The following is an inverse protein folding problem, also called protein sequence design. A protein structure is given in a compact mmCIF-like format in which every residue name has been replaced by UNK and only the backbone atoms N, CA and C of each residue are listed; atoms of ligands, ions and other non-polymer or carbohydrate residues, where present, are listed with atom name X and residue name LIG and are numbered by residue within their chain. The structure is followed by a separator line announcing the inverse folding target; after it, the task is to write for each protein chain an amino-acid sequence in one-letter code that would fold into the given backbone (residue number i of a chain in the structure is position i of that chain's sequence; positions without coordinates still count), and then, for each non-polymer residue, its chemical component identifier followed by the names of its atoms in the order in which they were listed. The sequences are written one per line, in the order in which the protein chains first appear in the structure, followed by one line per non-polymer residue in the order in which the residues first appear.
data_IF_111935455210
#
_entry.id   IF_111935455210
#
_cell.length_a   1.000
_cell.length_b   1.000
_cell.length_c   1.000
_cell.angle_alpha   90.00
_cell.angle_beta   90.00
_cell.angle_gamma   90.00
#
_symmetry.space_group_name_H-M   'P 1'
#
loop_
_entity.id
_entity.type
_entity.pdbx_description
1 polymer ?
#
# COMPACT_ATOMS: atom_id res chain seq x y z
N UNK A 1 10.57 -16.67 6.83
CA UNK A 1 11.25 -16.93 5.31
C UNK A 1 10.91 -15.81 4.62
N UNK A 2 11.68 -15.17 3.83
CA UNK A 2 12.16 -14.18 3.03
C UNK A 2 11.19 -14.36 1.58
N UNK A 3 9.95 -13.40 0.69
CA UNK A 3 9.58 -13.99 -0.15
C UNK A 3 10.11 -13.17 -1.27
N UNK A 4 10.84 -13.12 -1.87
CA UNK A 4 10.83 -11.89 -3.25
C UNK A 4 9.88 -11.74 -3.60
N UNK A 5 9.95 -10.77 -4.28
CA UNK A 5 8.68 -9.93 -5.00
C UNK A 5 9.10 -9.43 -6.63
N UNK A 6 9.86 -9.75 -7.01
CA UNK A 6 9.79 -9.79 -8.26
C UNK A 6 9.15 -10.32 -9.85
N UNK A 7 9.41 -10.54 -10.88
CA UNK A 7 8.68 -10.49 -12.26
C UNK A 7 9.01 -12.29 -12.39
N UNK A 8 9.59 -12.99 -11.80
CA UNK A 8 9.69 -14.58 -12.08
C UNK A 8 9.07 -15.53 -11.33
N UNK A 9 8.22 -14.40 -10.31
CA UNK A 9 6.84 -14.85 -10.37
C UNK A 9 5.86 -14.28 -11.32
N UNK A 10 4.78 -15.13 -12.00
CA UNK A 10 4.30 -14.70 -13.05
C UNK A 10 2.76 -13.99 -12.52
N UNK A 11 2.73 -14.56 -10.84
CA UNK A 11 1.56 -14.25 -10.66
C UNK A 11 1.51 -12.72 -10.08
N UNK A 12 2.41 -12.38 -8.96
CA UNK A 12 2.93 -11.08 -8.83
C UNK A 12 2.87 -10.11 -9.95
N UNK A 13 3.82 -10.24 -11.46
CA UNK A 13 3.79 -10.10 -12.50
C UNK A 13 2.49 -9.16 -13.34
N UNK A 14 1.20 -10.01 -12.73
CA UNK A 14 -0.06 -9.40 -12.89
C UNK A 14 -0.62 -8.64 -12.34
N UNK A 15 -0.13 -8.85 -10.73
CA UNK A 15 -0.96 -8.53 -9.71
C UNK A 15 -0.18 -6.69 -9.41
N UNK A 16 1.23 -6.81 -9.51
CA UNK A 16 2.13 -5.89 -9.03
C UNK A 16 1.85 -4.39 -8.88
N UNK A 17 1.09 -3.97 -10.58
CA UNK A 17 0.92 -2.69 -11.70
C UNK A 17 -0.88 -2.66 -11.50
N UNK A 18 -1.78 -3.55 -10.53
CA UNK A 18 -3.01 -3.40 -10.76
C UNK A 18 -2.99 -2.26 -9.69
N UNK A 19 -4.81 -1.94 -10.04
CA UNK A 19 -5.29 -1.16 -8.25
C UNK A 19 -5.75 -2.20 -7.52
N UNK A 20 -5.50 -1.82 -6.23
CA UNK A 20 -6.14 -3.40 -5.36
C UNK A 20 -7.43 -4.05 -4.87
N UNK A 21 -8.18 -2.82 -5.83
CA UNK A 21 -9.63 -2.82 -5.82
C UNK A 21 -9.69 -4.23 -6.82
N UNK A 22 -9.06 -4.44 -7.78
CA UNK A 22 -9.20 -5.66 -8.80
C UNK A 22 -8.37 -6.97 -8.72
N UNK A 23 -7.39 -6.88 -7.71
CA UNK A 23 -6.37 -7.78 -6.92
C UNK A 23 -7.31 -9.17 -6.46
N UNK A 24 -8.04 -8.46 -5.86
CA UNK A 24 -9.20 -10.16 -5.59
C UNK A 24 -10.10 -10.64 -6.41
N UNK A 25 -10.13 -10.37 -7.44
CA UNK A 25 -10.66 -11.10 -8.72
C UNK A 25 -10.25 -11.79 -9.05
N UNK A 26 -8.98 -10.92 -9.37
CA UNK A 26 -7.73 -11.70 -10.29
C UNK A 26 -7.30 -13.21 -9.68
N UNK A 27 -6.74 -12.67 -7.93
CA UNK A 27 -6.71 -13.98 -7.42
C UNK A 27 -7.60 -15.09 -7.34
N UNK A 28 -9.13 -14.66 -7.35
CA UNK A 28 -10.13 -16.02 -7.27
C UNK A 28 -10.00 -15.96 -9.10
N UNK A 29 -10.00 -16.10 -10.05
CA UNK A 29 -9.71 -16.38 -11.58
C UNK A 29 -8.92 -17.28 -11.35
N UNK A 30 -7.68 -16.91 -10.95
CA UNK A 30 -6.20 -17.95 -10.76
C UNK A 30 -6.51 -19.18 -9.86
N UNK A 31 -6.96 -18.68 -8.50
CA UNK A 31 -7.99 -20.21 -7.68
C UNK A 31 -8.48 -21.05 -8.37
N UNK A 32 -9.80 -20.43 -9.01
CA UNK A 32 -10.64 -21.88 -9.93
C UNK A 32 -9.87 -22.52 -11.49
N UNK A 33 -9.21 -21.44 -12.07
CA UNK A 33 -8.28 -22.18 -12.50
C UNK A 33 -7.07 -23.32 -12.33
N UNK A 34 -6.54 -22.34 -11.50
CA UNK A 34 -5.63 -24.08 -10.65
C UNK A 34 -6.10 -25.34 -10.00
N UNK A 35 -7.92 -24.99 -9.55
CA UNK A 35 -8.58 -26.04 -9.42
C UNK A 35 -8.95 -26.84 -10.58
N UNK A 36 -9.32 -26.48 -11.78
CA UNK A 36 -9.81 -26.82 -12.63
C UNK A 36 -8.70 -27.93 -13.30
N UNK A 37 -7.48 -27.29 -13.40
CA UNK A 37 -6.41 -27.85 -13.73
C UNK A 37 -5.85 -29.05 -12.62
N UNK A 38 -5.92 -29.27 -11.32
CA UNK A 38 -6.02 -29.64 -10.63
C UNK A 38 -6.72 -30.99 -10.62
N UNK A 39 -7.98 -31.01 -11.08
CA UNK A 39 -9.30 -32.10 -11.65
C UNK A 39 -9.15 -32.67 -12.93
N UNK A 40 -8.52 -31.85 -14.16
CA UNK A 40 -8.17 -32.91 -14.68
C UNK A 40 -7.53 -34.02 -14.85
N UNK A 41 -6.40 -34.21 -13.53
CA UNK A 41 -5.69 -35.55 -13.04
C UNK A 41 -7.42 -36.76 -13.06
N UNK A 42 -8.26 -36.28 -12.21
CA UNK A 42 -9.33 -36.81 -11.90
C UNK A 42 -10.29 -37.74 -13.61
N UNK A 43 -10.13 -36.85 -14.46
CA UNK A 43 -10.49 -37.47 -15.75
C UNK A 43 -9.24 -38.14 -16.58
N UNK A 44 -8.18 -38.10 -16.00
CA UNK A 44 -7.28 -39.08 -17.01
C UNK A 44 -7.33 -40.51 -16.76
N UNK A 45 -7.52 -40.96 -17.63
CA UNK A 45 -8.02 -42.96 -17.74
C UNK A 45 -6.44 -43.66 -18.43
N UNK A 46 -5.57 -42.68 -19.13
CA UNK A 46 -4.47 -43.71 -19.70
C UNK A 46 -3.39 -43.58 -18.82
N UNK A 47 -2.39 -44.26 -18.75
CA UNK A 47 -0.59 -44.66 -18.44
C UNK A 47 -0.31 -42.69 -19.37
N UNK A 48 -0.70 -42.47 -20.21
CA UNK A 48 0.37 -41.70 -21.42
C UNK A 48 -0.50 -40.40 -20.47
N UNK A 49 -1.67 -39.97 -20.39
CA UNK A 49 -2.89 -38.68 -19.65
C UNK A 49 -2.17 -38.63 -18.20
N UNK A 50 -1.76 -39.49 -17.62
CA UNK A 50 -0.96 -39.46 -16.05
C UNK A 50 -0.08 -39.04 -16.58
N UNK A 51 1.10 -39.53 -17.04
CA UNK A 51 2.59 -39.39 -17.31
C UNK A 51 2.55 -37.60 -18.20
N UNK A 52 2.03 -37.45 -18.72
CA UNK A 52 1.49 -35.87 -19.20
C UNK A 52 1.26 -34.74 -18.07
N UNK A 53 0.19 -35.03 -17.03
CA UNK A 53 -0.09 -34.33 -16.07
C UNK A 53 1.04 -34.79 -14.83
N UNK A 54 1.47 -35.66 -14.87
CA UNK A 54 2.64 -35.37 -13.61
C UNK A 54 3.40 -34.40 -14.34
N UNK A 55 3.93 -34.47 -15.61
CA UNK A 55 4.96 -33.29 -15.92
C UNK A 55 4.48 -31.85 -15.81
N UNK A 56 2.98 -31.55 -15.58
CA UNK A 56 2.48 -30.13 -15.19
C UNK A 56 2.83 -30.27 -13.65
N UNK A 57 2.96 -31.08 -12.94
CA UNK A 57 2.19 -31.32 -11.69
C UNK A 57 3.06 -30.17 -10.52
N UNK A 58 4.46 -29.64 -11.04
CA UNK A 58 5.43 -29.54 -10.57
C UNK A 58 5.17 -27.83 -10.72
N UNK A 59 4.66 -27.49 -11.88
CA UNK A 59 4.04 -26.23 -12.64
C UNK A 59 2.74 -25.27 -11.26
N UNK A 60 1.83 -26.58 -11.62
CA UNK A 60 0.58 -26.06 -10.61
C UNK A 60 0.88 -25.93 -9.18
N UNK A 61 1.77 -26.91 -8.28
CA UNK A 61 2.36 -26.60 -7.12
C UNK A 61 3.01 -25.19 -6.90
N UNK A 62 3.97 -24.74 -8.29
CA UNK A 62 4.13 -23.91 -7.70
C UNK A 62 3.35 -22.38 -8.12
N UNK A 63 2.30 -22.67 -9.13
CA UNK A 63 1.53 -21.48 -8.87
C UNK A 63 0.14 -21.54 -8.09
N UNK A 64 0.32 -22.88 -6.93
CA UNK A 64 -0.89 -22.90 -6.08
C UNK A 64 -0.08 -22.09 -4.59
N UNK A 65 1.37 -22.08 -4.61
CA UNK A 65 2.19 -21.84 -3.70
C UNK A 65 2.09 -19.99 -3.56
N UNK A 66 2.33 -19.90 -4.98
CA UNK A 66 2.39 -18.31 -5.22
C UNK A 66 0.77 -17.48 -5.15
N UNK A 67 -0.16 -18.15 -5.28
CA UNK A 67 -1.33 -18.05 -5.04
C UNK A 67 -1.42 -17.84 -3.29
N UNK A 68 -0.91 -18.77 -2.74
CA UNK A 68 -1.13 -18.66 -1.23
C UNK A 68 -0.74 -17.55 -0.38
N UNK A 69 0.52 -17.40 -1.05
CA UNK A 69 1.27 -16.26 -0.55
C UNK A 69 0.99 -15.25 -0.82
N UNK A 70 0.49 -14.45 -2.24
CA UNK A 70 -0.79 -13.28 -2.72
C UNK A 70 -1.82 -13.34 -2.19
N UNK A 71 -2.93 -14.22 -2.00
CA UNK A 71 -3.93 -14.00 -0.95
C UNK A 71 -3.34 -13.85 0.04
N UNK A 72 -2.29 -14.17 1.59
CA UNK A 72 -2.75 -14.16 2.80
C UNK A 72 -1.81 -12.54 2.37
N UNK A 73 -0.71 -11.86 1.52
CA UNK A 73 -0.63 -10.66 1.38
C UNK A 73 -1.53 -9.77 1.18
N UNK A 74 -2.73 -9.93 0.09
CA UNK A 74 -3.77 -9.32 0.12
C UNK A 74 -4.76 -8.88 1.09
N UNK A 75 -4.92 -10.21 1.96
CA UNK A 75 -5.61 -10.24 3.18
C UNK A 75 -5.35 -9.30 4.36
N UNK A 76 -3.77 -8.97 4.38
CA UNK A 76 -3.04 -8.17 5.38
C UNK A 76 -3.02 -6.87 4.67
N UNK A 77 -2.91 -6.53 3.48
CA UNK A 77 -3.19 -5.08 2.90
C UNK A 77 -4.67 -4.88 3.07
N UNK A 78 -5.64 -5.40 2.93
CA UNK A 78 -7.18 -5.38 2.66
C UNK A 78 -7.34 -4.72 4.56
N UNK A 79 -6.82 -5.34 5.49
CA UNK A 79 -7.49 -5.10 6.76
C UNK A 79 -6.81 -3.51 6.91
N UNK A 80 -5.46 -3.18 6.24
CA UNK A 80 -4.98 -2.16 6.95
C UNK A 80 -5.76 -1.18 6.09
N UNK A 81 -6.09 -1.65 4.50
CA UNK A 81 -7.07 -0.54 3.99
C UNK A 81 -8.52 -0.21 4.00
N UNK A 82 -9.22 -1.02 4.88
CA UNK A 82 -10.49 -1.20 5.46
C UNK A 82 -10.71 -0.71 6.59
N UNK A 83 -9.51 -0.12 7.51
CA UNK A 83 -9.20 0.82 8.63
C UNK A 83 -9.87 2.04 8.44
N UNK A 84 -10.54 2.09 9.57
CA UNK A 84 -11.43 3.54 9.92
C UNK A 84 -10.06 4.94 9.86
N UNK A 85 -8.91 4.55 10.15
CA UNK A 85 -7.70 5.26 10.42
C UNK A 85 -7.03 5.90 8.77
N UNK A 86 -7.40 4.80 8.14
CA UNK A 86 -6.78 4.39 6.70
C UNK A 86 -7.44 5.23 5.74
N UNK A 87 -8.85 5.10 5.93
CA UNK A 87 -10.17 5.72 5.31
C UNK A 87 -10.24 6.97 5.45
N UNK A 88 -9.84 7.62 6.60
CA UNK A 88 -9.86 9.05 7.19
C UNK A 88 -8.52 9.38 6.29
N UNK A 89 -7.41 9.16 6.50
CA UNK A 89 -6.40 9.76 5.82
C UNK A 89 -6.70 9.47 4.15
N UNK A 90 -6.73 8.60 3.21
CA UNK A 90 -7.25 8.23 2.38
C UNK A 90 -7.89 9.74 1.71
N UNK A 91 -9.24 10.19 2.07
CA UNK A 91 -10.17 11.13 2.25
C UNK A 91 -9.59 12.48 2.19
N UNK A 92 -8.89 12.77 3.45
CA UNK A 92 -8.17 13.90 3.11
C UNK A 92 -6.80 14.34 2.19
N UNK A 93 -6.36 12.80 2.01
CA UNK A 93 -5.27 13.13 1.00
C UNK A 93 -6.17 13.59 -0.14
N UNK A 94 -7.45 12.84 -0.42
CA UNK A 94 -8.10 13.21 -1.78
C UNK A 94 -8.76 14.57 -1.76
N UNK A 95 -9.26 15.13 -0.62
CA UNK A 95 -9.36 16.50 -0.34
C UNK A 95 -8.33 17.54 -0.65
N UNK A 96 -7.30 17.25 -0.41
CA UNK A 96 -6.17 17.98 -0.67
C UNK A 96 -5.56 18.13 -2.02
N UNK A 97 -5.90 16.96 -2.60
CA UNK A 97 -5.68 16.68 -4.18
C UNK A 97 -6.57 17.42 -5.37
N UNK A 98 -7.65 17.82 -4.40
CA UNK A 98 -8.93 18.52 -5.33
C UNK A 98 -8.66 19.93 -4.79
N UNK A 99 -8.04 20.22 -4.31
CA UNK A 99 -7.60 21.81 -4.10
C UNK A 99 -9.23 22.63 -3.28
N UNK A 100 -9.54 21.40 -2.09
CA UNK A 100 -10.77 21.85 -1.74
C UNK A 100 -10.41 21.88 0.09
N UNK A 101 -11.05 22.48 0.46
CA UNK A 101 -10.87 22.12 2.17
C UNK A 101 -9.15 21.82 3.12
N UNK A 102 -8.43 23.16 2.30
CA UNK A 102 -7.26 22.87 3.02
C UNK A 102 -6.82 23.34 4.52
N UNK A 103 -8.07 23.89 4.49
CA UNK A 103 -8.31 24.29 6.57
C UNK A 103 -9.02 22.89 7.35
N UNK A 104 -9.04 22.17 6.61
CA UNK A 104 -10.01 21.18 7.05
C UNK A 104 -8.76 19.76 7.08
N UNK A 105 -8.10 19.71 6.05
CA UNK A 105 -6.62 18.89 6.07
C UNK A 105 -5.53 19.80 6.95
N UNK A 106 -5.40 20.96 7.35
CA UNK A 106 -4.76 21.76 8.76
C UNK A 106 -5.06 20.69 9.50
N UNK A 107 -6.49 21.02 10.10
CA UNK A 107 -7.30 20.65 11.10
C UNK A 107 -6.62 18.78 11.55
N UNK A 108 -6.63 18.53 10.56
CA UNK A 108 -5.96 17.14 10.36
C UNK A 108 -5.16 16.78 10.85
N UNK A 109 -4.34 17.49 10.46
CA UNK A 109 -2.91 17.51 10.15
C UNK A 109 -2.56 17.82 12.07
N UNK A 110 -2.80 18.72 12.56
CA UNK A 110 -3.14 19.25 13.70
C UNK A 110 -3.74 17.97 15.05
N UNK A 111 -4.41 17.52 14.58
CA UNK A 111 -4.84 15.75 15.41
C UNK A 111 -4.14 14.83 15.02
N UNK A 112 -3.75 14.52 14.57
CA UNK A 112 -2.40 13.78 13.94
C UNK A 112 -1.29 13.97 14.64
N UNK A 113 -0.86 15.22 14.78
CA UNK A 113 0.38 15.80 16.15
C UNK A 113 0.15 15.75 17.15
N UNK A 114 -1.50 15.54 17.69
CA UNK A 114 -2.00 16.18 19.22
C UNK A 114 -2.14 14.79 19.41
N UNK A 115 -2.32 13.76 19.04
CA UNK A 115 -2.24 12.23 18.39
C UNK A 115 -1.17 11.27 18.84
N UNK A 116 0.54 12.02 18.20
CA UNK A 116 1.72 11.42 18.47
C UNK A 116 1.34 10.58 17.38
N UNK A 117 0.49 10.13 16.29
CA UNK A 117 0.69 9.07 15.03
C UNK A 117 2.06 9.02 14.40
N UNK A 118 2.45 8.28 13.76
CA UNK A 118 3.65 8.04 13.33
C UNK A 118 4.12 9.40 12.52
N UNK A 119 5.32 9.81 12.61
CA UNK A 119 5.76 10.76 12.18
C UNK A 119 5.89 10.63 10.75
N UNK A 120 6.17 9.91 10.02
CA UNK A 120 6.53 10.16 8.80
C UNK A 120 5.06 9.79 8.33
N UNK A 121 3.72 9.65 8.42
CA UNK A 121 2.50 9.77 8.51
C UNK A 121 2.45 11.51 8.31
N UNK A 122 2.31 11.90 9.61
CA UNK A 122 2.99 13.71 9.71
C UNK A 122 3.23 14.07 8.95
N UNK A 123 4.38 13.75 8.64
CA UNK A 123 5.61 14.40 7.73
C UNK A 123 5.07 14.30 5.83
N UNK A 124 4.33 13.07 5.57
CA UNK A 124 4.38 13.43 4.41
C UNK A 124 2.85 14.34 4.15
N UNK A 125 2.11 14.14 4.78
CA UNK A 125 0.87 15.23 4.86
C UNK A 125 1.24 16.59 4.83
N UNK A 126 2.38 16.97 5.44
CA UNK A 126 2.47 18.03 5.35
C UNK A 126 3.13 18.56 4.06
N UNK A 127 4.22 17.61 3.77
CA UNK A 127 4.89 17.42 2.48
C UNK A 127 3.64 17.80 1.27
N UNK A 128 2.64 17.19 1.46
CA UNK A 128 1.80 16.64 0.51
C UNK A 128 0.93 18.48 0.34
N UNK A 129 0.80 19.29 1.53
CA UNK A 129 0.05 20.43 1.32
C UNK A 129 0.91 21.34 0.87
N UNK A 130 1.99 21.11 1.03
CA UNK A 130 3.30 22.22 0.91
C UNK A 130 3.21 22.57 -0.76
N UNK A 131 3.18 20.91 -1.49
CA UNK A 131 3.38 21.07 -2.80
C UNK A 131 2.10 21.30 -3.44
N UNK A 132 0.69 21.06 -3.06
CA UNK A 132 -0.33 21.14 -3.42
C UNK A 132 -0.60 22.90 -3.01
N UNK A 133 -0.55 23.92 -2.16
CA UNK A 133 -0.52 25.12 -2.21
C UNK A 133 0.41 26.04 -2.51
N UNK A 134 1.62 25.74 -2.55
CA UNK A 134 2.67 25.84 -3.34
C UNK A 134 3.80 26.69 -2.07
N UNK A 135 3.18 26.44 -1.08
CA UNK A 135 3.62 27.18 0.03
C UNK A 135 2.76 27.15 1.77
N UNK A 136 3.29 26.69 2.47
CA UNK A 136 2.60 26.70 3.57
C UNK A 136 2.56 28.48 4.65
N UNK A 137 1.64 29.15 4.67
CA UNK A 137 1.98 30.38 5.14
C UNK A 137 2.78 30.35 6.32
N UNK A 138 3.46 31.36 6.70
CA UNK A 138 4.84 31.35 7.46
C UNK A 138 4.38 31.47 9.00
N UNK A 139 3.35 32.00 9.64
CA UNK A 139 2.58 31.80 10.85
C UNK A 139 2.34 29.92 11.15
N UNK A 140 1.44 29.62 10.24
CA UNK A 140 1.21 28.14 10.51
C UNK A 140 2.65 27.21 10.16
N UNK A 141 3.57 27.54 9.21
CA UNK A 141 4.75 26.92 9.40
C UNK A 141 5.47 27.13 10.39
N UNK A 142 5.68 27.93 11.23
CA UNK A 142 6.77 28.25 12.89
C UNK A 142 5.69 27.42 13.62
N UNK A 143 4.04 27.40 13.76
CA UNK A 143 3.40 26.89 15.00
C UNK A 143 3.87 25.52 14.25
N UNK A 144 3.83 24.92 13.06
CA UNK A 144 3.69 23.25 12.89
C UNK A 144 5.15 22.63 13.23
N UNK A 145 5.97 23.70 12.98
CA UNK A 145 7.25 23.22 13.47
C UNK A 145 7.60 23.00 14.64
N UNK A 146 7.15 23.84 15.76
CA UNK A 146 7.38 24.01 17.09
C UNK A 146 6.24 22.75 18.01
N UNK A 147 5.54 22.62 16.94
CA UNK A 147 4.29 21.62 17.64
C UNK A 147 4.99 19.80 17.16
N UNK A 148 5.77 19.88 16.20
CA UNK A 148 6.47 18.49 15.62
C UNK A 148 7.75 18.75 16.73
N UNK A 149 8.54 19.16 16.65
CA UNK A 149 9.84 19.30 17.77
C UNK A 149 8.87 18.70 19.31
N UNK A 150 8.06 19.53 19.78
CA UNK A 150 7.63 19.19 20.64
C UNK A 150 7.12 17.90 21.07
N UNK A 151 6.25 17.61 20.27
CA UNK A 151 5.47 16.15 20.29
C UNK A 151 6.39 14.93 19.97
N UNK A 152 7.53 15.13 19.15
CA UNK A 152 8.24 14.17 18.42
C UNK A 152 9.73 14.30 19.02
N UNK A 153 10.19 15.21 19.23
CA UNK A 153 11.99 15.36 19.92
C UNK A 153 12.60 16.48 18.88
N UNK A 154 13.81 17.06 19.70
CA UNK A 154 14.15 18.35 18.93
C UNK A 154 15.40 17.82 17.91
N UNK A 155 15.77 16.26 18.06
CA UNK A 155 16.23 15.82 16.54
C UNK A 155 15.74 16.46 15.53
N UNK A 156 14.58 16.38 15.55
CA UNK A 156 13.52 16.73 14.10
C UNK A 156 13.47 17.91 13.61
N UNK A 157 14.68 18.92 14.29
CA UNK A 157 14.65 20.35 13.50
C UNK A 157 15.61 19.70 12.48
N UNK A 158 16.29 18.72 12.22
CA UNK A 158 17.48 18.27 11.45
C UNK A 158 16.17 17.49 10.00
N UNK A 159 15.29 16.88 10.44
CA UNK A 159 14.47 16.82 9.58
C UNK A 159 13.83 17.30 8.73
N UNK A 160 12.90 18.54 9.44
CA UNK A 160 12.11 19.79 8.65
C UNK A 160 13.38 20.68 8.22
N UNK A 161 14.64 20.62 8.86
CA UNK A 161 15.52 21.39 7.73
C UNK A 161 15.43 21.03 6.46
N UNK A 162 15.74 19.55 6.50
CA UNK A 162 16.12 18.70 5.23
C UNK A 162 15.00 18.48 4.22
N UNK A 163 13.58 18.42 4.27
CA UNK A 163 12.56 18.73 4.25
C UNK A 163 12.32 20.05 3.15
N UNK A 164 12.95 21.38 3.94
CA UNK A 164 12.61 22.45 3.50
C UNK A 164 13.39 23.09 2.42
N UNK A 165 14.71 22.31 2.27
CA UNK A 165 16.34 22.58 1.73
C UNK A 165 15.73 21.69 0.45
N UNK A 166 14.95 20.52 0.05
CA UNK A 166 14.11 19.67 -0.62
C UNK A 166 12.60 20.06 -1.35
N UNK A 167 12.38 21.38 -0.66
CA UNK A 167 11.28 22.00 -1.11
C UNK A 167 10.24 21.48 -0.69
N UNK A 168 9.99 20.63 -0.08
CA UNK A 168 8.87 19.57 0.31
C UNK A 168 8.14 19.90 1.83
N UNK A 169 8.66 20.91 2.39
CA UNK A 169 8.15 22.12 3.23
C UNK A 169 8.35 23.02 3.75
N UNK A 170 8.08 24.46 2.46
CA UNK A 170 8.19 25.52 2.69
C UNK A 170 7.05 26.33 2.45
#
# INVERSE_FOLDING_TARGET
KHVPLNADDRLYGQLRDMNFTAVAHVLNQIAKRIQENYDKRHAAKTVSELKAFVGTLGGLQAQSQSLTVHTHLAEQVMRRTTSVAFQRALEQQQHLLSGIHIDDVMLFVHELIGRQAPLDQVLRFLCLVSLVDHSIRPKAYEQLHHRIVLAYGYQHIVTLRALWRVGLFR
#
